data_IF_564579145813
#
_entry.id   IF_564579145813
#
_cell.length_a   1.000
_cell.length_b   1.000
_cell.length_c   1.000
_cell.angle_alpha   90.00
_cell.angle_beta   90.00
_cell.angle_gamma   90.00
#
_symmetry.space_group_name_H-M   'P 1'
#
loop_
_entity.id
_entity.type
_entity.pdbx_description
1 polymer ?
#
# COMPACT_ATOMS: atom_id res chain seq x y z
N UNK A 1 9.42 9.41 42.63
CA UNK A 1 8.57 8.51 41.90
C UNK A 1 9.05 8.84 40.27
N UNK A 2 9.36 8.16 39.84
CA UNK A 2 9.53 7.70 38.37
C UNK A 2 10.22 6.89 37.57
N UNK A 3 9.64 5.74 37.09
CA UNK A 3 10.04 5.36 36.05
C UNK A 3 8.62 4.56 34.95
N UNK A 4 8.71 4.89 34.02
CA UNK A 4 8.47 4.21 32.77
C UNK A 4 8.84 3.04 32.55
N UNK A 5 8.45 1.54 31.75
CA UNK A 5 8.90 0.93 31.11
C UNK A 5 8.04 0.25 30.38
N UNK A 6 7.70 0.38 29.62
CA UNK A 6 7.85 -0.31 28.22
C UNK A 6 7.28 -1.72 27.99
N UNK A 7 6.30 -1.51 27.82
CA UNK A 7 5.06 -3.32 27.15
C UNK A 7 5.71 -2.87 26.19
N UNK A 8 6.67 -3.67 25.25
CA UNK A 8 6.97 -3.91 23.91
C UNK A 8 8.46 -4.51 23.65
N UNK A 9 8.57 -6.18 23.87
CA UNK A 9 9.22 -6.90 23.34
C UNK A 9 9.29 -8.11 23.60
N UNK A 10 8.63 -9.70 22.74
CA UNK A 10 8.37 -10.19 22.67
C UNK A 10 8.02 -11.16 21.52
N UNK A 11 9.25 -10.63 20.93
CA UNK A 11 9.03 -11.83 19.38
C UNK A 11 10.09 -12.60 18.81
N UNK A 12 11.08 -13.27 19.70
CA UNK A 12 12.15 -13.23 19.18
C UNK A 12 12.23 -14.94 20.33
N UNK A 13 11.16 -15.55 20.71
CA UNK A 13 10.97 -17.19 20.91
C UNK A 13 10.09 -18.17 20.58
N UNK A 14 9.86 -17.90 19.34
CA UNK A 14 9.29 -19.09 18.43
C UNK A 14 9.86 -19.73 17.72
N UNK A 15 11.36 -19.27 17.45
CA UNK A 15 11.77 -19.78 15.78
C UNK A 15 12.89 -21.08 16.32
N UNK A 16 12.87 -21.28 17.61
CA UNK A 16 13.74 -22.23 17.74
C UNK A 16 12.80 -23.59 17.96
N UNK A 17 12.82 -24.65 17.06
CA UNK A 17 12.53 -25.85 17.54
C UNK A 17 11.81 -26.54 16.41
N UNK A 18 12.36 -26.85 15.33
CA UNK A 18 11.92 -28.34 14.07
C UNK A 18 12.91 -27.84 13.02
N UNK A 19 14.14 -28.87 12.69
CA UNK A 19 14.49 -30.32 12.93
C UNK A 19 14.95 -30.23 11.79
N UNK A 20 16.03 -30.84 11.81
CA UNK A 20 17.01 -30.86 10.56
C UNK A 20 16.59 -32.58 10.60
N UNK A 21 16.23 -33.18 9.45
CA UNK A 21 15.86 -34.70 8.74
C UNK A 21 15.69 -34.63 7.36
N UNK A 22 16.28 -35.07 6.54
CA UNK A 22 16.11 -35.20 5.23
C UNK A 22 16.50 -34.37 4.08
N UNK A 23 17.94 -34.63 4.01
CA UNK A 23 18.53 -34.61 2.87
C UNK A 23 17.72 -35.59 1.39
N UNK A 24 18.04 -35.37 0.20
CA UNK A 24 18.00 -36.15 -1.15
C UNK A 24 16.47 -36.30 -1.18
N UNK A 25 15.92 -35.60 -1.65
CA UNK A 25 14.72 -35.58 -3.12
C UNK A 25 13.91 -34.21 -3.53
N UNK A 26 14.45 -33.00 -3.67
CA UNK A 26 13.77 -32.11 -3.50
C UNK A 26 13.86 -30.71 -4.55
N UNK A 27 14.88 -31.50 -5.51
CA UNK A 27 14.85 -30.00 -7.19
C UNK A 27 13.98 -30.25 -8.00
N UNK A 28 13.28 -31.06 -7.64
CA UNK A 28 11.73 -31.17 -8.62
C UNK A 28 10.17 -30.63 -7.78
N UNK A 29 10.10 -30.25 -7.11
CA UNK A 29 9.41 -29.35 -6.19
C UNK A 29 9.26 -28.70 -5.52
N UNK A 30 9.75 -27.81 -6.45
CA UNK A 30 9.61 -26.36 -5.45
C UNK A 30 8.40 -25.26 -5.81
N UNK A 31 7.69 -25.56 -4.64
CA UNK A 31 6.45 -25.63 -4.30
C UNK A 31 6.23 -23.88 -5.22
N UNK A 32 5.03 -24.34 -5.81
CA UNK A 32 4.08 -22.69 -6.49
C UNK A 32 4.22 -22.02 -5.69
N UNK A 33 3.92 -22.45 -4.38
CA UNK A 33 3.72 -21.17 -3.05
C UNK A 33 5.41 -20.16 -3.24
N UNK A 34 6.26 -20.59 -3.59
CA UNK A 34 7.61 -19.83 -3.53
C UNK A 34 7.23 -18.40 -4.88
N UNK A 35 6.69 -18.80 -6.15
CA UNK A 35 6.64 -18.35 -6.72
C UNK A 35 5.62 -17.49 -7.11
N UNK A 36 4.32 -17.57 -5.86
CA UNK A 36 3.42 -17.19 -5.37
C UNK A 36 3.40 -15.19 -4.64
N UNK A 37 4.26 -16.51 -3.67
CA UNK A 37 5.33 -15.42 -2.61
C UNK A 37 6.22 -14.44 -3.46
N UNK A 38 6.54 -14.53 -4.78
CA UNK A 38 7.69 -13.62 -5.87
C UNK A 38 6.46 -12.40 -6.16
N UNK A 39 5.67 -12.78 -6.35
CA UNK A 39 4.55 -12.05 -7.22
C UNK A 39 4.33 -10.57 -6.22
N UNK A 40 4.25 -10.77 -4.83
CA UNK A 40 4.09 -9.92 -4.16
C UNK A 40 5.31 -8.51 -3.90
N UNK A 41 6.47 -9.21 -4.54
CA UNK A 41 7.45 -8.20 -4.77
C UNK A 41 7.61 -7.02 -5.82
N UNK A 42 6.35 -7.21 -6.38
CA UNK A 42 6.35 -5.53 -7.41
C UNK A 42 5.84 -4.57 -6.66
N UNK A 43 7.29 -3.51 -6.63
CA UNK A 43 6.71 -2.14 -6.44
C UNK A 43 5.62 -1.91 -7.26
N UNK A 44 4.54 -1.65 -6.91
CA UNK A 44 3.47 -0.98 -7.99
C UNK A 44 3.14 0.36 -7.57
N UNK A 45 2.55 1.01 -8.55
CA UNK A 45 2.40 2.83 -8.27
C UNK A 45 0.74 2.40 -7.70
N UNK A 46 0.51 3.50 -7.17
CA UNK A 46 -1.03 3.14 -6.55
C UNK A 46 -1.67 4.62 -6.49
N UNK A 47 -2.54 4.82 -7.21
CA UNK A 47 -3.40 6.23 -7.02
C UNK A 47 -4.16 6.38 -6.23
N UNK A 48 -4.56 7.06 -4.82
CA UNK A 48 -5.74 7.25 -4.17
C UNK A 48 -6.46 8.77 -4.19
N UNK A 49 -7.44 8.29 -4.87
CA UNK A 49 -8.83 9.71 -4.23
C UNK A 49 -9.67 9.37 -4.03
N UNK A 50 -9.15 10.72 -2.67
CA UNK A 50 -9.59 10.28 -1.30
C UNK A 50 -9.19 10.34 -0.29
N UNK A 51 -8.00 10.45 -0.17
CA UNK A 51 -6.65 10.69 1.03
C UNK A 51 -7.34 10.69 2.72
N UNK A 52 -8.31 10.93 2.42
CA UNK A 52 -9.15 11.03 4.40
C UNK A 52 -8.76 9.91 5.33
N UNK A 53 -9.48 9.80 5.98
CA UNK A 53 -9.07 8.66 7.61
C UNK A 53 -8.90 7.39 6.68
N UNK A 54 -9.45 6.83 5.63
CA UNK A 54 -9.80 5.58 5.32
C UNK A 54 -8.63 5.49 3.86
N UNK A 55 -8.68 6.60 3.00
CA UNK A 55 -7.56 6.57 2.12
C UNK A 55 -6.36 7.04 2.60
N UNK A 56 -5.89 7.49 3.27
CA UNK A 56 -4.87 7.99 4.11
C UNK A 56 -4.18 6.65 5.53
N UNK A 57 -5.22 5.95 5.50
CA UNK A 57 -4.68 4.82 6.33
C UNK A 57 -4.47 3.21 5.30
N UNK A 58 -4.92 3.33 4.59
CA UNK A 58 -4.63 2.27 3.70
C UNK A 58 -3.86 2.55 2.36
N UNK A 59 -3.29 3.86 1.55
CA UNK A 59 -2.33 4.59 1.42
C UNK A 59 -0.78 4.20 2.24
N UNK A 60 -0.65 4.48 3.55
CA UNK A 60 0.02 5.01 4.63
C UNK A 60 0.86 3.52 4.55
N UNK A 61 -0.31 2.56 4.58
CA UNK A 61 0.19 1.13 5.08
C UNK A 61 0.81 0.33 3.00
N UNK A 62 0.44 0.80 2.19
CA UNK A 62 0.63 0.63 0.84
C UNK A 62 2.38 1.15 0.63
N UNK A 63 2.46 2.45 1.12
CA UNK A 63 3.37 2.82 1.16
C UNK A 63 4.75 2.53 2.13
N UNK A 64 4.46 2.07 3.49
CA UNK A 64 5.15 0.80 4.19
C UNK A 64 5.36 -0.49 3.89
N UNK A 65 4.67 -0.77 2.61
CA UNK A 65 4.95 -2.45 1.60
C UNK A 65 5.96 -1.90 1.04
N UNK A 66 6.31 -0.39 0.73
CA UNK A 66 7.15 -0.32 -0.74
C UNK A 66 6.61 0.25 -1.80
N UNK A 67 5.21 -0.11 -1.99
CA UNK A 67 4.67 0.75 -2.97
C UNK A 67 4.78 2.31 -3.60
N UNK A 68 4.57 3.07 -4.18
CA UNK A 68 4.93 4.01 -4.52
C UNK A 68 3.45 4.62 -4.71
N UNK A 69 2.69 5.52 -3.66
CA UNK A 69 1.33 6.00 -3.60
C UNK A 69 1.40 7.79 -3.95
N UNK A 70 0.29 8.02 -4.56
CA UNK A 70 -0.32 9.13 -5.13
C UNK A 70 -1.45 9.60 -4.27
N UNK A 71 -1.40 10.35 -2.94
CA UNK A 71 -2.55 10.64 -2.31
C UNK A 71 -3.44 12.08 -3.54
N UNK A 72 -4.52 12.13 -3.82
CA UNK A 72 -5.76 13.08 -4.34
C UNK A 72 -6.92 13.06 -2.97
N UNK A 73 -7.16 14.71 -2.58
CA UNK A 73 -8.26 14.83 -2.33
C UNK A 73 -8.72 16.09 -2.40
N UNK A 74 -9.99 16.67 -1.72
CA UNK A 74 -10.26 18.16 -2.54
C UNK A 74 -9.42 19.28 -1.50
N UNK A 75 -8.14 18.73 -0.77
CA UNK A 75 -7.01 20.06 -0.07
C UNK A 75 -5.80 19.24 -0.20
N UNK A 76 -5.06 20.00 -1.01
CA UNK A 76 -3.50 19.30 -1.85
C UNK A 76 -2.80 20.15 -0.65
N UNK A 77 -2.85 20.38 0.21
CA UNK A 77 -2.33 21.34 1.64
C UNK A 77 -2.17 19.98 2.49
N UNK A 78 -3.45 18.99 2.90
CA UNK A 78 -3.30 17.78 3.59
C UNK A 78 -2.54 16.65 3.11
N UNK A 79 -2.71 16.98 1.82
CA UNK A 79 -2.26 15.46 0.89
C UNK A 79 -0.19 15.61 0.84
N UNK A 80 -0.08 16.94 1.25
CA UNK A 80 1.26 17.38 0.94
C UNK A 80 1.69 17.14 2.52
N UNK A 81 1.00 17.28 2.91
CA UNK A 81 1.32 17.10 4.48
C UNK A 81 1.44 15.66 5.23
N UNK A 82 0.61 14.67 4.67
CA UNK A 82 0.27 13.17 4.33
C UNK A 82 1.43 12.72 3.68
N UNK A 83 1.98 12.57 2.61
CA UNK A 83 2.58 12.65 1.76
C UNK A 83 3.83 12.74 2.41
N UNK A 84 4.23 13.79 2.83
CA UNK A 84 5.67 14.74 3.64
C UNK A 84 5.58 13.23 5.02
N UNK A 85 4.85 12.98 5.67
CA UNK A 85 4.83 12.02 6.84
C UNK A 85 5.09 10.46 6.34
N UNK A 86 4.36 10.39 5.38
CA UNK A 86 4.77 8.57 5.04
C UNK A 86 5.96 8.70 4.20
N UNK A 87 6.63 9.83 3.86
CA UNK A 87 8.45 9.42 3.00
C UNK A 87 8.37 9.78 1.81
N UNK A 88 8.91 8.91 1.23
CA UNK A 88 9.82 9.11 -0.13
C UNK A 88 8.99 8.71 -1.38
N UNK A 89 8.33 7.61 -0.84
CA UNK A 89 7.11 6.57 -2.11
C UNK A 89 5.68 6.98 -1.99
N UNK A 90 5.60 8.24 -1.09
CA UNK A 90 4.42 9.08 -0.61
C UNK A 90 4.29 10.90 -1.97
N UNK A 91 3.34 10.63 -2.44
CA UNK A 91 2.93 12.37 -3.27
C UNK A 91 2.28 12.42 -3.05
N UNK A 92 1.58 13.99 -3.45
CA UNK A 92 0.32 14.53 -3.23
C UNK A 92 0.19 15.16 -4.74
N UNK A 93 -1.34 14.87 -4.87
CA UNK A 93 -1.44 15.62 -6.68
C UNK A 93 -2.66 15.92 -6.84
N UNK A 94 -2.99 16.00 -7.95
CA UNK A 94 -4.61 16.14 -8.41
C UNK A 94 -5.63 14.60 -8.81
N UNK A 95 -6.30 14.52 -8.39
CA UNK A 95 -7.39 13.49 -8.85
C UNK A 95 -6.67 12.92 -10.38
N UNK A 96 -6.56 13.96 -11.40
CA UNK A 96 -6.73 13.15 -12.66
C UNK A 96 -5.11 12.47 -13.00
N UNK A 97 -4.20 12.94 -12.19
CA UNK A 97 -2.77 12.64 -11.60
C UNK A 97 -2.82 11.65 -11.11
N UNK A 98 -3.08 11.48 -9.90
CA UNK A 98 -3.50 10.30 -9.18
C UNK A 98 -3.99 9.13 -10.36
N UNK A 99 -4.80 9.30 -10.94
CA UNK A 99 -5.30 8.46 -12.14
C UNK A 99 -4.12 8.19 -12.97
N UNK A 100 -3.60 9.06 -13.48
CA UNK A 100 -2.99 8.75 -14.75
C UNK A 100 -1.40 8.02 -13.33
N UNK A 101 -1.33 8.07 -12.60
CA UNK A 101 -0.09 7.52 -12.27
C UNK A 101 -0.35 5.93 -11.71
N UNK A 102 -1.44 6.00 -10.96
CA UNK A 102 -1.65 4.07 -10.97
C UNK A 102 -1.89 3.35 -11.49
N UNK A 103 -1.38 2.25 -11.55
CA UNK A 103 -1.57 1.16 -12.08
C UNK A 103 -3.19 0.69 -11.66
N UNK A 104 -2.62 0.77 -9.91
CA UNK A 104 -4.25 0.75 -9.17
C UNK A 104 -4.68 1.53 -8.67
N UNK A 105 -6.21 1.67 -8.84
CA UNK A 105 -6.66 3.24 -8.38
C UNK A 105 -7.61 3.23 -7.47
N UNK A 106 -7.59 3.45 -6.19
CA UNK A 106 -8.45 3.49 -4.99
C UNK A 106 -8.88 4.32 -4.98
N UNK A 107 -10.30 4.20 -5.30
CA UNK A 107 -11.82 5.49 -4.78
C UNK A 107 -12.25 5.00 -3.29
N UNK A 108 -11.85 6.41 -2.51
CA UNK A 108 -12.44 6.09 -1.13
C UNK A 108 -13.26 8.03 -0.47
N UNK A 109 -13.97 8.05 -2.13
CA UNK A 109 -14.97 9.25 -2.02
C UNK A 109 -16.39 8.77 -0.90
N UNK A 110 -16.93 10.01 -0.46
CA UNK A 110 -18.28 9.39 -0.37
C UNK A 110 -18.96 9.09 -1.68
N UNK A 111 -20.27 8.23 -1.63
CA UNK A 111 -20.90 7.61 -2.32
C UNK A 111 -21.53 8.75 -3.38
N UNK A 112 -22.02 9.59 -2.62
CA UNK A 112 -22.56 10.94 -3.26
C UNK A 112 -21.55 12.10 -3.89
N UNK A 113 -20.46 11.73 -4.10
CA UNK A 113 -19.26 12.48 -4.70
C UNK A 113 -19.20 11.77 -5.96
N UNK A 114 -19.07 10.21 -6.15
CA UNK A 114 -18.62 9.20 -7.20
C UNK A 114 -18.75 9.64 -8.75
N UNK A 115 -20.16 10.31 -8.89
CA UNK A 115 -20.60 10.91 -10.71
C UNK A 115 -19.97 12.14 -10.85
N UNK A 116 -19.23 13.05 -9.50
CA UNK A 116 -18.39 14.11 -10.04
C UNK A 116 -17.27 13.59 -10.20
N UNK A 117 -16.41 12.84 -9.25
CA UNK A 117 -15.48 12.28 -9.32
C UNK A 117 -15.11 11.61 -10.48
N UNK A 118 -15.29 10.39 -11.03
CA UNK A 118 -15.33 9.76 -12.47
C UNK A 118 -15.42 10.61 -13.34
N UNK A 119 -15.87 11.84 -13.28
CA UNK A 119 -15.62 12.87 -14.39
C UNK A 119 -14.46 13.62 -14.84
N UNK A 120 -13.75 13.86 -13.38
CA UNK A 120 -12.51 14.26 -13.24
C UNK A 120 -11.07 13.47 -13.47
N UNK A 121 -11.10 12.25 -13.85
CA UNK A 121 -10.40 10.94 -14.40
C UNK A 121 -10.38 9.95 -15.47
N UNK A 122 -12.28 10.48 -16.20
CA UNK A 122 -12.57 9.55 -17.16
C UNK A 122 -11.07 9.86 -18.72
N UNK A 123 -11.46 9.53 -19.54
CA UNK A 123 -11.22 7.95 -20.35
C UNK A 123 -9.78 7.44 -20.31
N UNK A 124 -8.97 8.39 -19.28
CA UNK A 124 -7.38 7.81 -18.78
C UNK A 124 -7.03 6.19 -18.36
N UNK A 125 -8.36 5.95 -17.33
CA UNK A 125 -8.82 5.18 -16.62
C UNK A 125 -9.51 3.74 -16.91
N UNK A 126 -9.62 3.75 -18.21
CA UNK A 126 -10.22 2.43 -19.01
C UNK A 126 -9.47 1.55 -18.84
N UNK A 127 -10.23 0.95 -17.62
CA UNK A 127 -9.70 -0.15 -16.62
C UNK A 127 -9.75 -1.64 -17.44
N UNK A 128 -8.79 -2.07 -18.07
CA UNK A 128 -8.85 -3.48 -18.97
C UNK A 128 -9.28 -4.29 -17.70
N UNK A 129 -10.36 -4.81 -17.41
CA UNK A 129 -10.50 -6.03 -16.30
C UNK A 129 -12.17 -6.44 -16.96
#
# INVERSE_FOLDING_TARGET
MKVNCVMKRDRRRFVKIAGAAGSALALVGLPLALRAASESSRKMKIGIVGSGRVGGALGGVWVKAGHEVMFSSRSIEHDKALAASLGPNARAGTPAEAAAFGEVLMISVPYRALPTSARNWGPSSRARW
#
